data_IF_218683526378
#
_entry.id   IF_218683526378
#
_cell.length_a   1.000
_cell.length_b   1.000
_cell.length_c   1.000
_cell.angle_alpha   90.00
_cell.angle_beta   90.00
_cell.angle_gamma   90.00
#
_symmetry.space_group_name_H-M   'P 1'
#
loop_
_entity.id
_entity.type
_entity.pdbx_description
1 polymer ?
#
# COMPACT_ATOMS: atom_id res chain seq x y z
N UNK A 1 76.16 13.11 10.34
CA UNK A 1 74.91 14.45 9.76
C UNK A 1 74.85 14.43 8.41
N UNK A 2 74.15 13.74 7.45
CA UNK A 2 73.01 13.73 6.32
C UNK A 2 74.20 14.91 5.29
N UNK A 3 74.42 14.44 4.13
CA UNK A 3 75.34 15.92 3.03
C UNK A 3 73.81 16.52 2.98
N UNK A 4 73.85 17.60 3.52
CA UNK A 4 73.20 18.77 2.32
C UNK A 4 72.43 18.69 0.79
N UNK A 5 73.63 18.33 0.26
CA UNK A 5 73.44 17.72 -1.07
C UNK A 5 72.71 16.99 -1.45
N UNK A 6 73.17 15.44 -0.81
CA UNK A 6 72.43 14.10 -0.79
C UNK A 6 70.92 14.48 -0.45
N UNK A 7 71.02 14.94 0.21
CA UNK A 7 69.42 15.20 0.69
C UNK A 7 68.57 16.38 -0.20
N UNK A 8 68.89 17.13 -0.80
CA UNK A 8 68.43 18.14 -2.02
C UNK A 8 67.91 17.17 -3.03
N UNK A 9 69.22 16.13 -3.35
CA UNK A 9 69.08 15.01 -4.73
C UNK A 9 68.04 14.10 -4.43
N UNK A 10 67.72 13.36 -2.99
CA UNK A 10 66.65 12.44 -2.60
C UNK A 10 65.56 13.66 -2.35
N UNK A 11 65.11 14.92 -2.38
CA UNK A 11 64.13 15.50 -2.23
C UNK A 11 63.38 15.54 -3.86
N UNK A 12 65.13 16.10 -4.70
CA UNK A 12 64.25 16.53 -6.26
C UNK A 12 63.88 14.77 -6.86
N UNK A 13 64.62 14.06 -6.31
CA UNK A 13 63.59 12.06 -6.97
C UNK A 13 62.73 11.78 -6.32
N UNK A 14 62.08 13.06 -5.13
CA UNK A 14 61.02 12.70 -4.59
C UNK A 14 60.09 13.46 -5.05
N UNK A 15 60.17 14.33 -5.71
CA UNK A 15 59.31 15.55 -6.37
C UNK A 15 59.06 14.90 -7.84
N UNK A 16 60.18 14.23 -8.27
CA UNK A 16 59.96 13.78 -9.72
C UNK A 16 59.10 12.55 -9.98
N UNK A 17 57.90 12.63 -11.15
CA UNK A 17 57.55 11.78 -11.17
C UNK A 17 57.56 10.68 -12.02
N UNK A 18 58.51 10.48 -12.64
CA UNK A 18 59.24 9.75 -13.36
C UNK A 18 60.04 8.93 -12.47
N UNK A 19 60.59 9.36 -11.16
CA UNK A 19 61.16 8.67 -9.92
C UNK A 19 60.61 7.93 -9.82
N UNK A 20 61.16 6.52 -9.34
CA UNK A 20 60.61 5.43 -8.73
C UNK A 20 60.09 5.48 -7.09
N UNK A 21 61.21 6.77 -6.65
CA UNK A 21 60.93 7.01 -5.24
C UNK A 21 59.97 8.28 -4.90
N UNK A 22 58.93 8.96 -6.17
CA UNK A 22 57.97 9.82 -6.16
C UNK A 22 56.85 9.58 -4.45
N UNK A 23 57.14 10.45 -3.90
CA UNK A 23 56.24 10.62 -2.93
C UNK A 23 54.19 10.40 -2.73
N UNK A 24 54.70 10.62 -3.36
CA UNK A 24 52.82 11.29 -4.32
C UNK A 24 52.31 10.13 -4.90
N UNK A 25 52.52 8.63 -4.67
CA UNK A 25 52.33 7.65 -5.15
C UNK A 25 50.90 6.73 -4.05
N UNK A 26 49.73 6.35 -4.40
CA UNK A 26 48.96 5.84 -3.47
C UNK A 26 48.51 4.57 -4.18
N UNK A 27 47.86 4.22 -3.39
CA UNK A 27 46.87 2.60 -3.85
C UNK A 27 45.90 2.34 -3.62
N UNK A 28 44.38 2.23 -4.76
CA UNK A 28 43.27 2.51 -4.35
C UNK A 28 42.97 0.90 -5.14
N UNK A 29 41.74 0.76 -4.99
CA UNK A 29 41.55 -0.75 -5.39
C UNK A 29 39.81 -0.26 -6.34
N UNK A 30 39.97 -0.69 -7.38
CA UNK A 30 38.36 -0.41 -8.43
C UNK A 30 37.66 -1.47 -8.31
N UNK A 31 36.88 -1.58 -8.61
CA UNK A 31 35.75 -2.80 -8.67
C UNK A 31 36.11 -3.20 -9.68
N UNK A 32 36.03 -4.71 -10.03
CA UNK A 32 36.17 -5.26 -11.44
C UNK A 32 34.74 -5.60 -11.73
N UNK A 33 34.25 -5.89 -13.55
CA UNK A 33 33.14 -5.99 -13.44
C UNK A 33 33.28 -6.77 -14.35
N UNK A 34 32.88 -8.18 -13.25
CA UNK A 34 32.67 -9.70 -13.63
C UNK A 34 31.74 -10.42 -13.75
N UNK A 35 31.29 -11.05 -14.79
CA UNK A 35 29.91 -11.78 -14.96
C UNK A 35 29.54 -13.06 -13.46
N UNK A 36 30.15 -13.40 -12.79
CA UNK A 36 29.81 -13.51 -11.49
C UNK A 36 30.08 -12.63 -10.58
N UNK A 37 29.09 -12.83 -9.74
CA UNK A 37 28.86 -11.76 -8.45
C UNK A 37 29.76 -11.71 -7.36
N UNK A 38 30.83 -11.44 -7.59
CA UNK A 38 32.24 -11.73 -6.60
C UNK A 38 32.59 -9.97 -6.73
N UNK A 39 32.59 -9.86 -5.29
CA UNK A 39 33.25 -8.44 -5.46
C UNK A 39 34.84 -8.18 -5.22
N UNK A 40 35.20 -9.05 -6.79
CA UNK A 40 36.85 -8.63 -7.13
C UNK A 40 37.43 -7.31 -7.05
N UNK A 41 38.21 -6.67 -6.29
CA UNK A 41 39.00 -5.50 -6.61
C UNK A 41 40.25 -5.66 -7.36
N UNK A 42 40.85 -4.78 -8.00
CA UNK A 42 41.94 -4.73 -8.76
C UNK A 42 42.29 -3.46 -7.75
N UNK A 43 44.10 -3.60 -7.76
CA UNK A 43 44.84 -1.97 -7.29
C UNK A 43 44.67 -1.48 -8.43
N UNK A 44 44.54 0.00 -8.42
CA UNK A 44 44.51 0.99 -9.28
C UNK A 44 46.00 1.68 -8.14
N UNK A 45 47.29 2.17 -9.39
CA UNK A 45 48.08 3.56 -8.87
C UNK A 45 48.10 4.53 -9.24
N UNK A 46 47.66 5.66 -7.94
CA UNK A 46 47.55 6.82 -8.74
C UNK A 46 48.57 7.92 -8.09
N UNK A 47 49.26 8.25 -9.22
CA UNK A 47 50.62 9.46 -8.82
C UNK A 47 50.12 10.68 -9.38
N UNK A 48 50.36 11.49 -7.89
CA UNK A 48 50.47 12.82 -8.18
C UNK A 48 48.78 13.32 -8.18
N UNK A 49 48.95 14.52 -8.10
CA UNK A 49 47.76 15.28 -7.63
C UNK A 49 46.87 15.40 -9.32
N UNK A 50 47.42 14.77 -10.65
CA UNK A 50 46.79 15.23 -11.65
C UNK A 50 45.59 14.02 -11.75
N UNK A 51 46.37 12.75 -11.54
CA UNK A 51 45.39 11.01 -11.34
C UNK A 51 44.70 11.27 -10.16
N UNK A 52 44.93 12.16 -9.08
CA UNK A 52 43.80 11.80 -7.99
C UNK A 52 42.80 12.71 -8.23
N UNK A 53 42.92 14.28 -8.87
CA UNK A 53 41.59 14.95 -9.38
C UNK A 53 40.93 13.94 -10.49
N UNK A 54 41.21 13.27 -11.41
CA UNK A 54 40.99 12.52 -12.39
C UNK A 54 40.08 11.83 -11.39
N UNK A 55 40.29 10.98 -10.30
CA UNK A 55 39.66 9.84 -9.89
C UNK A 55 38.36 10.71 -8.85
N UNK A 56 38.59 12.23 -8.30
CA UNK A 56 37.37 12.35 -8.16
C UNK A 56 36.38 12.61 -8.84
N UNK A 57 36.56 13.52 -10.21
CA UNK A 57 36.22 13.29 -11.04
C UNK A 57 34.97 12.52 -11.63
N UNK A 58 35.47 11.60 -11.94
CA UNK A 58 35.30 10.29 -11.77
C UNK A 58 34.20 9.46 -10.81
N UNK A 59 34.76 9.97 -9.69
CA UNK A 59 33.64 9.63 -7.83
C UNK A 59 32.42 10.70 -8.41
N UNK A 60 32.59 11.94 -8.82
CA UNK A 60 31.46 13.10 -8.64
C UNK A 60 30.57 12.44 -10.35
N UNK A 61 31.06 11.94 -10.90
CA UNK A 61 30.37 11.30 -11.63
C UNK A 61 29.32 10.19 -11.61
N UNK A 62 29.82 9.21 -10.89
CA UNK A 62 29.22 8.62 -10.40
C UNK A 62 28.13 8.84 -9.13
N UNK A 63 28.33 9.27 -7.86
CA UNK A 63 27.78 10.60 -7.62
C UNK A 63 26.32 10.59 -8.52
N UNK A 64 26.52 11.40 -9.37
CA UNK A 64 25.25 11.85 -10.29
C UNK A 64 24.70 10.91 -10.88
N UNK A 65 24.70 10.21 -11.10
CA UNK A 65 23.94 8.71 -11.82
C UNK A 65 23.47 7.94 -10.78
N UNK A 66 24.33 7.83 -9.02
CA UNK A 66 23.68 7.14 -8.38
C UNK A 66 22.05 8.24 -7.75
N UNK A 67 22.52 9.32 -7.83
CA UNK A 67 20.98 10.61 -7.45
C UNK A 67 20.33 10.20 -8.30
N UNK A 68 20.78 10.27 -9.83
CA UNK A 68 19.50 10.23 -10.69
C UNK A 68 18.98 8.80 -10.94
N UNK A 69 19.44 7.63 -10.31
CA UNK A 69 19.09 6.38 -10.09
C UNK A 69 18.00 6.52 -8.84
N UNK A 70 18.60 6.93 -7.86
CA UNK A 70 17.42 7.33 -7.17
C UNK A 70 16.30 8.00 -6.73
N UNK A 71 16.47 9.18 -7.77
CA UNK A 71 15.34 9.52 -8.04
C UNK A 71 14.17 9.23 -9.10
N UNK A 72 14.69 8.38 -9.95
CA UNK A 72 13.68 7.39 -10.78
C UNK A 72 13.36 6.41 -10.02
N UNK A 73 14.16 5.58 -8.80
CA UNK A 73 13.70 4.64 -8.16
C UNK A 73 12.55 5.62 -6.93
N UNK A 74 12.80 6.56 -6.60
CA UNK A 74 11.71 7.40 -5.97
C UNK A 74 10.36 7.69 -6.55
N UNK A 75 10.39 8.22 -7.87
CA UNK A 75 9.01 8.56 -9.12
C UNK A 75 8.46 7.12 -9.03
N UNK A 76 9.63 6.23 -8.93
CA UNK A 76 8.77 4.35 -9.40
C UNK A 76 8.08 4.20 -7.79
N UNK A 77 8.42 4.35 -6.56
CA UNK A 77 7.13 4.07 -5.28
C UNK A 77 6.55 5.25 -5.52
N UNK A 78 6.59 6.22 -5.86
CA UNK A 78 5.33 6.85 -5.91
C UNK A 78 4.28 6.52 -6.35
N UNK A 79 4.52 6.40 -7.65
CA UNK A 79 3.59 5.29 -8.48
C UNK A 79 2.84 4.30 -8.14
N UNK A 80 3.33 3.23 -7.53
CA UNK A 80 3.11 2.36 -7.04
C UNK A 80 2.45 2.60 -5.47
N UNK A 81 2.27 3.59 -5.04
CA UNK A 81 2.02 4.14 -3.84
C UNK A 81 0.62 4.60 -4.46
N UNK A 82 0.30 5.55 -5.48
CA UNK A 82 -0.37 5.91 -5.88
C UNK A 82 -1.27 4.86 -6.49
N UNK A 83 -1.25 3.93 -7.06
CA UNK A 83 -1.76 3.07 -7.44
C UNK A 83 -2.24 1.95 -6.14
N UNK A 84 -1.82 1.87 -5.16
CA UNK A 84 -1.97 1.30 -3.75
C UNK A 84 -3.29 1.73 -3.99
N UNK A 85 -3.39 3.07 -3.42
CA UNK A 85 -4.10 4.01 -2.82
C UNK A 85 -5.56 3.62 -3.44
N UNK A 86 -5.56 3.64 -5.12
CA UNK A 86 -6.55 3.97 -5.62
C UNK A 86 -6.98 2.08 -5.91
N UNK A 87 -6.22 1.71 -5.28
CA UNK A 87 -6.71 -0.36 -5.30
C UNK A 87 -7.43 -0.23 -3.79
N UNK A 88 -7.27 0.37 -2.63
CA UNK A 88 -7.89 0.16 -1.65
C UNK A 88 -8.59 0.91 -1.59
N UNK A 89 -9.29 2.25 -2.19
CA UNK A 89 -10.31 2.55 -2.45
C UNK A 89 -11.56 1.97 -3.39
N UNK A 90 -11.03 1.21 -4.09
CA UNK A 90 -11.63 0.24 -5.07
C UNK A 90 -12.27 -0.84 -4.11
N UNK A 91 -11.38 -1.12 -3.47
CA UNK A 91 -11.83 -2.59 -2.01
C UNK A 91 -12.97 -1.73 -1.39
N UNK A 92 -12.78 -1.12 -0.44
CA UNK A 92 -13.45 -0.48 0.37
C UNK A 92 -14.96 0.13 -0.21
N UNK A 93 -15.11 0.73 -1.34
CA UNK A 93 -16.22 0.49 -2.52
C UNK A 93 -17.14 -0.29 -2.36
N UNK A 94 -16.31 -1.65 -3.46
CA UNK A 94 -17.03 -3.66 -3.32
C UNK A 94 -17.16 -3.45 -1.77
N UNK A 95 -16.96 -3.72 -0.93
CA UNK A 95 -17.32 -4.03 0.43
C UNK A 95 -18.10 -3.30 0.97
N UNK A 96 -18.41 -1.74 1.04
CA UNK A 96 -19.82 -1.01 0.96
C UNK A 96 -20.86 -1.53 0.51
N UNK A 97 -20.71 -1.94 -0.60
CA UNK A 97 -21.90 -2.23 -1.73
C UNK A 97 -22.23 -3.42 -1.37
N UNK A 98 -21.56 -4.31 -1.06
CA UNK A 98 -21.65 -5.92 -0.73
C UNK A 98 -22.33 -6.15 0.63
N UNK A 99 -22.28 -5.00 1.79
CA UNK A 99 -22.54 -4.65 2.92
C UNK A 99 -24.10 -4.46 2.97
N UNK A 100 -24.57 -3.37 2.06
CA UNK A 100 -25.31 -3.05 2.00
C UNK A 100 -26.64 -3.52 1.58
N UNK A 101 -26.07 -4.41 0.02
CA UNK A 101 -26.98 -5.38 -0.66
C UNK A 101 -27.21 -6.49 0.94
N UNK A 102 -26.36 -7.33 1.28
CA UNK A 102 -26.80 -7.85 2.46
C UNK A 102 -27.16 -7.35 3.37
N UNK A 103 -27.59 -6.18 3.92
CA UNK A 103 -28.42 -5.43 4.98
C UNK A 103 -29.56 -5.71 4.39
N UNK A 104 -29.94 -5.11 2.75
CA UNK A 104 -31.09 -5.23 2.36
C UNK A 104 -31.72 -6.56 2.03
N UNK A 105 -31.11 -7.40 1.98
CA UNK A 105 -31.40 -8.85 1.83
C UNK A 105 -32.23 -9.11 2.92
N UNK A 106 -30.78 -9.21 3.84
CA UNK A 106 -31.59 -9.76 5.49
C UNK A 106 -33.06 -9.30 5.77
N UNK A 107 -33.08 -7.76 5.87
CA UNK A 107 -34.05 -7.01 5.87
C UNK A 107 -35.28 -7.42 5.07
N UNK A 108 -35.30 -7.74 4.10
CA UNK A 108 -36.53 -8.19 2.96
C UNK A 108 -36.83 -9.84 3.73
N UNK A 109 -35.97 -10.34 4.03
CA UNK A 109 -36.10 -11.55 4.60
C UNK A 109 -36.72 -11.76 5.80
N UNK A 110 -35.87 -10.90 6.75
CA UNK A 110 -36.75 -10.67 8.16
C UNK A 110 -38.82 -10.12 8.25
N UNK A 111 -38.82 -9.39 7.12
CA UNK A 111 -40.08 -9.15 6.54
C UNK A 111 -41.07 -9.99 6.36
N UNK A 112 -40.42 -10.49 5.78
CA UNK A 112 -41.09 -11.85 4.61
C UNK A 112 -41.74 -13.06 6.06
N UNK A 113 -40.52 -13.57 6.90
CA UNK A 113 -40.82 -14.06 8.11
C UNK A 113 -41.64 -14.05 9.19
N UNK A 114 -41.65 -12.68 9.02
CA UNK A 114 -42.96 -12.05 10.30
C UNK A 114 -44.13 -11.98 9.36
N UNK A 115 -44.38 -11.19 8.17
CA UNK A 115 -45.54 -11.87 7.15
C UNK A 115 -46.05 -13.07 7.39
N UNK A 116 -45.35 -14.21 6.93
CA UNK A 116 -45.96 -15.38 7.18
C UNK A 116 -46.14 -15.93 8.65
N UNK A 117 -45.35 -15.52 9.32
CA UNK A 117 -45.67 -16.43 10.81
C UNK A 117 -47.19 -15.54 10.93
N UNK A 118 -47.59 -14.16 11.12
CA UNK A 118 -48.38 -13.60 10.87
C UNK A 118 -49.24 -14.32 10.14
N UNK A 119 -49.82 -14.55 8.98
CA UNK A 119 -50.73 -15.23 7.86
C UNK A 119 -50.43 -16.27 8.77
N UNK A 120 -49.57 -17.45 9.25
CA UNK A 120 -49.87 -18.63 10.08
C UNK A 120 -50.78 -18.72 11.35
N UNK A 121 -50.41 -17.17 11.74
CA UNK A 121 -51.14 -17.38 13.04
C UNK A 121 -52.65 -16.96 12.58
N UNK A 122 -53.09 -16.01 11.95
CA UNK A 122 -54.73 -15.69 11.30
C UNK A 122 -55.18 -17.16 11.15
N UNK A 123 -54.41 -18.18 10.10
CA UNK A 123 -54.86 -19.41 9.67
C UNK A 123 -55.32 -20.30 10.87
N UNK A 124 -54.44 -20.15 11.55
CA UNK A 124 -54.55 -20.45 12.89
C UNK A 124 -55.70 -20.47 13.68
N UNK A 125 -55.96 -19.45 14.20
CA UNK A 125 -57.10 -18.55 14.42
C UNK A 125 -58.81 -19.28 13.98
N UNK A 126 -58.52 -18.76 12.10
CA UNK A 126 -59.71 -19.44 11.40
C UNK A 126 -59.79 -21.02 11.54
N UNK A 127 -59.23 -21.43 11.85
CA UNK A 127 -59.18 -23.57 12.08
C UNK A 127 -60.07 -23.30 13.54
N UNK A 128 -59.32 -22.96 14.30
CA UNK A 128 -60.23 -22.70 15.70
C UNK A 128 -61.73 -22.07 15.65
N UNK A 129 -62.34 -21.88 14.74
CA UNK A 129 -63.35 -21.38 14.61
C UNK A 129 -64.28 -22.28 13.99
N UNK A 130 -64.12 -23.33 13.24
CA UNK A 130 -64.64 -24.41 12.24
C UNK A 130 -65.78 -25.27 13.51
N UNK A 131 -65.89 -24.77 14.59
CA UNK A 131 -67.02 -25.52 15.50
C UNK A 131 -68.40 -24.52 15.16
N UNK A 132 -69.62 -25.12 14.92
CA UNK A 132 -70.47 -24.45 14.42
C UNK A 132 -71.15 -23.28 15.00
N UNK A 133 -70.81 -23.78 16.67
CA UNK A 133 -71.49 -22.17 17.56
C UNK A 133 -70.42 -21.18 17.64
N UNK A 134 -69.88 -20.70 16.83
CA UNK A 134 -68.73 -20.16 17.23
C UNK A 134 -68.98 -18.65 16.65
N UNK A 135 -69.50 -18.52 15.28
CA UNK A 135 -70.14 -17.57 14.37
C UNK A 135 -70.31 -16.34 14.75
N UNK A 136 -71.48 -16.38 16.00
CA UNK A 136 -71.78 -15.28 16.35
C UNK A 136 -70.64 -14.17 17.19
N UNK A 137 -69.70 -15.06 17.77
CA UNK A 137 -68.39 -14.28 18.51
C UNK A 137 -67.20 -13.68 17.24
N UNK A 138 -67.55 -14.35 16.13
CA UNK A 138 -66.24 -14.10 15.21
C UNK A 138 -67.22 -12.74 14.18
N UNK A 139 -68.71 -12.99 14.38
CA UNK A 139 -69.48 -11.70 13.97
C UNK A 139 -69.00 -10.35 14.16
N UNK A 140 -68.64 -10.69 15.91
CA UNK A 140 -68.67 -9.28 17.03
C UNK A 140 -67.21 -8.84 16.53
N UNK A 141 -66.33 -9.99 16.73
CA UNK A 141 -64.86 -9.64 16.57
C UNK A 141 -64.42 -8.71 15.43
N UNK A 142 -64.78 -9.12 13.95
CA UNK A 142 -64.81 -8.70 12.65
C UNK A 142 -65.67 -7.28 12.73
N UNK A 143 -66.25 -6.96 13.60
CA UNK A 143 -67.33 -6.09 13.69
C UNK A 143 -66.56 -4.77 14.67
N UNK A 144 -66.03 -5.28 15.66
CA UNK A 144 -64.93 -4.64 16.18
C UNK A 144 -63.80 -4.32 15.60
N UNK A 145 -63.02 -4.41 14.94
CA UNK A 145 -62.21 -4.41 14.21
C UNK A 145 -62.31 -3.52 12.56
N UNK A 146 -63.33 -3.79 12.25
CA UNK A 146 -63.42 -2.47 11.22
C UNK A 146 -64.18 -1.33 11.92
N UNK A 147 -65.07 -1.21 13.35
CA UNK A 147 -65.00 -0.25 13.83
C UNK A 147 -63.52 0.46 14.19
N UNK A 148 -62.66 0.00 14.86
CA UNK A 148 -61.43 0.16 14.98
C UNK A 148 -60.58 0.82 13.52
N UNK A 149 -60.48 0.17 12.65
CA UNK A 149 -60.11 1.23 11.34
C UNK A 149 -61.03 1.99 10.88
N UNK A 150 -62.38 1.99 10.95
CA UNK A 150 -62.65 3.27 10.74
C UNK A 150 -62.50 4.71 11.57
N UNK A 151 -62.46 4.51 12.90
CA UNK A 151 -62.50 5.40 13.69
C UNK A 151 -60.49 5.92 13.29
N UNK A 152 -59.28 4.99 13.23
CA UNK A 152 -57.83 5.06 12.94
C UNK A 152 -58.05 6.03 11.73
N UNK A 153 -59.04 5.61 10.40
CA UNK A 153 -58.58 6.22 9.37
C UNK A 153 -59.52 7.57 9.58
N UNK A 154 -60.28 8.19 10.95
CA UNK A 154 -61.45 9.67 10.31
C UNK A 154 -60.17 10.03 11.26
N UNK A 155 -59.32 9.76 12.40
CA UNK A 155 -58.41 10.37 12.62
C UNK A 155 -57.00 10.92 12.29
N UNK A 156 -56.83 10.35 10.67
CA UNK A 156 -56.10 10.75 9.54
C UNK A 156 -56.17 11.56 8.92
N UNK A 157 -57.37 12.43 9.04
CA UNK A 157 -57.99 13.55 8.25
C UNK A 157 -57.98 14.52 9.06
#
# INVERSE_FOLDING_TARGET
MSDPLERLTELERAYDINSPYYKFTYQFYNLASGPLQTTQTYPVTIRGYDDLKKRTDQQKQISLKIEGSLDALSDKLEKISSKSNILQQKMYNILLKLRNSHLRTKMILQNRSTINNFELEQISEIKTYQSPNELPKIMNKIRLVLQNLLNAVKNLK
#
